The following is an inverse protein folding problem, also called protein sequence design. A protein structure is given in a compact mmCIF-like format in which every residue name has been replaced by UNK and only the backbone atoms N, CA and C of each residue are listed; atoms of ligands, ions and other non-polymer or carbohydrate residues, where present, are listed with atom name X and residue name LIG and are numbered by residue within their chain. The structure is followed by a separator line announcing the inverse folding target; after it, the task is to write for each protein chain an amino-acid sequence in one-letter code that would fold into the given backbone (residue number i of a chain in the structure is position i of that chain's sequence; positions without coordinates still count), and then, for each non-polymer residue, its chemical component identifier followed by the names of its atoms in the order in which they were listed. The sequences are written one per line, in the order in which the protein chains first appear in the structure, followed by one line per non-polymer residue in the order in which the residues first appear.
data_IF_889521792479
#
_entry.id   IF_889521792479
#
_cell.length_a   1.000
_cell.length_b   1.000
_cell.length_c   1.000
_cell.angle_alpha   90.00
_cell.angle_beta   90.00
_cell.angle_gamma   90.00
#
_symmetry.space_group_name_H-M   'P 1'
#
loop_
_entity.id
_entity.type
_entity.pdbx_description
1 polymer ?
#
# COMPACT_ATOMS: atom_id res chain seq x y z
N UNK A 1 4.93 -10.49 -1.14
CA UNK A 1 3.58 -10.64 -2.31
C UNK A 1 2.18 -11.44 -1.52
N UNK A 2 1.03 -10.82 -1.44
CA UNK A 2 0.27 -11.33 -0.65
C UNK A 2 -1.51 -11.45 -1.54
N UNK A 3 -1.92 -12.77 -2.06
CA UNK A 3 -2.30 -12.61 -2.80
C UNK A 3 -3.89 -13.31 -2.30
N UNK A 4 -5.26 -12.49 -1.96
CA UNK A 4 -6.13 -12.97 -0.91
C UNK A 4 -7.55 -12.39 -1.81
N UNK A 5 -8.69 -13.24 -1.22
CA UNK A 5 -9.90 -13.13 -2.34
C UNK A 5 -10.94 -12.77 -1.38
N UNK A 6 -10.59 -12.84 0.28
CA UNK A 6 -11.78 -12.66 0.93
C UNK A 6 -11.24 -12.20 2.36
N UNK A 7 -12.16 -11.42 3.08
CA UNK A 7 -11.88 -10.73 4.06
C UNK A 7 -12.12 -11.74 5.55
N UNK A 8 -10.61 -11.12 6.03
CA UNK A 8 -9.43 -12.34 7.17
C UNK A 8 -10.74 -11.75 8.41
N UNK A 9 -11.29 -13.32 8.57
CA UNK A 9 -12.50 -13.39 9.52
C UNK A 9 -11.27 -14.32 11.06
N UNK A 10 -10.42 -14.74 10.85
CA UNK A 10 -9.90 -15.54 11.76
C UNK A 10 -8.50 -14.99 12.27
N UNK A 11 -8.31 -14.82 13.62
CA UNK A 11 -6.75 -14.65 14.00
C UNK A 11 -6.96 -12.93 14.62
N UNK A 12 -5.91 -13.45 14.75
CA UNK A 12 -5.35 -11.68 15.59
C UNK A 12 -5.87 -10.29 14.32
N UNK A 13 -5.21 -10.46 13.38
CA UNK A 13 -6.21 -9.43 12.49
C UNK A 13 -7.18 -9.65 11.65
N UNK A 14 -8.64 -10.24 12.60
CA UNK A 14 -9.51 -10.77 12.23
C UNK A 14 -10.59 -9.03 11.86
N UNK A 15 -11.25 -9.04 10.80
CA UNK A 15 -11.62 -7.84 9.94
C UNK A 15 -13.15 -8.07 10.25
N UNK A 16 -13.77 -7.15 10.85
CA UNK A 16 -15.63 -7.27 10.55
C UNK A 16 -15.87 -6.49 9.32
N UNK A 17 -16.83 -6.82 8.49
CA UNK A 17 -17.71 -5.72 7.46
C UNK A 17 -18.08 -4.59 8.19
N UNK A 18 -18.15 -3.62 7.70
CA UNK A 18 -18.27 -1.95 8.30
C UNK A 18 -19.06 -1.33 7.41
N UNK A 19 -18.96 -1.74 6.08
CA UNK A 19 -19.32 -0.94 5.21
C UNK A 19 -21.16 -0.44 5.41
N UNK A 20 -21.02 0.86 5.55
CA UNK A 20 -22.46 1.07 6.18
C UNK A 20 -22.60 1.98 4.83
N UNK A 21 -23.88 1.74 3.67
CA UNK A 21 -23.98 3.07 2.39
C UNK A 21 -24.93 3.91 3.12
N UNK A 22 -25.64 4.40 4.29
CA UNK A 22 -25.89 5.67 5.17
C UNK A 22 -24.80 6.36 5.37
N UNK A 23 -23.47 5.98 5.63
CA UNK A 23 -22.65 7.06 5.94
C UNK A 23 -22.02 7.60 5.07
N UNK A 24 -22.13 7.08 3.62
CA UNK A 24 -21.41 7.90 2.76
C UNK A 24 -21.57 8.88 2.44
N UNK A 25 -20.94 10.17 2.05
CA UNK A 25 -21.28 11.33 2.35
C UNK A 25 -21.11 12.51 3.36
N UNK A 26 -21.24 12.01 4.55
CA UNK A 26 -21.27 12.64 5.75
C UNK A 26 -20.01 12.67 6.04
N UNK A 27 -20.04 13.48 7.07
CA UNK A 27 -18.71 13.82 8.21
C UNK A 27 -17.90 12.52 8.43
N UNK A 28 -18.83 11.23 8.91
CA UNK A 28 -18.82 10.39 9.81
C UNK A 28 -17.50 9.10 8.64
N UNK A 29 -17.54 9.67 7.01
CA UNK A 29 -17.34 8.80 5.84
C UNK A 29 -15.48 8.45 6.71
N UNK A 30 -14.57 9.55 6.80
CA UNK A 30 -13.78 9.45 7.61
C UNK A 30 -13.50 8.43 8.20
N UNK A 31 -14.14 8.07 9.13
CA UNK A 31 -14.06 6.67 9.74
C UNK A 31 -13.78 5.63 9.21
N UNK A 32 -14.52 5.57 8.26
CA UNK A 32 -14.58 4.22 7.31
C UNK A 32 -13.05 4.20 6.81
N UNK A 33 -12.39 4.85 6.12
CA UNK A 33 -11.00 5.18 5.62
C UNK A 33 -9.92 4.90 6.39
N UNK A 34 -10.33 4.94 8.02
CA UNK A 34 -9.35 4.57 9.01
C UNK A 34 -9.29 3.44 9.21
N UNK A 35 -7.94 2.18 9.22
CA UNK A 35 -7.96 1.12 9.69
C UNK A 35 -8.52 0.79 10.81
N UNK A 36 -9.79 -0.45 10.74
CA UNK A 36 -10.22 -1.23 11.83
C UNK A 36 -9.65 -1.46 13.21
N UNK A 37 -8.07 -2.11 13.03
CA UNK A 37 -7.48 -1.91 14.23
C UNK A 37 -6.13 -1.85 13.88
N UNK A 38 -5.54 -2.22 15.35
CA UNK A 38 -4.08 -1.53 14.96
C UNK A 38 -2.90 -2.31 14.47
N UNK A 39 -3.65 -4.34 14.57
CA UNK A 39 -2.37 -5.02 13.98
C UNK A 39 -1.59 -5.11 12.92
N UNK A 40 -2.40 -4.38 11.62
CA UNK A 40 -1.48 -4.30 10.21
C UNK A 40 -0.96 -2.96 10.56
N UNK A 41 -1.05 -1.99 11.26
CA UNK A 41 0.06 -1.23 11.36
C UNK A 41 1.20 -1.37 12.13
N UNK A 42 0.87 -2.20 13.34
CA UNK A 42 2.26 -2.34 14.08
C UNK A 42 2.87 -3.85 13.24
N UNK A 43 2.04 -4.70 12.75
CA UNK A 43 2.77 -5.77 12.12
C UNK A 43 3.99 -5.18 11.05
N UNK A 44 3.11 -3.91 9.77
CA UNK A 44 3.86 -3.39 9.04
C UNK A 44 5.20 -2.76 9.81
N UNK A 45 5.38 -2.39 10.80
CA UNK A 45 6.18 -1.79 11.56
C UNK A 45 7.13 -2.78 11.71
N UNK A 46 6.94 -4.17 12.05
CA UNK A 46 7.98 -5.21 12.53
C UNK A 46 8.31 -5.92 11.18
N UNK A 47 7.47 -5.79 10.32
CA UNK A 47 8.28 -6.17 8.43
C UNK A 47 9.10 -4.91 8.51
N UNK A 48 9.07 -3.63 8.49
CA UNK A 48 10.01 -2.94 8.13
C UNK A 48 11.29 -2.63 8.30
N UNK A 49 11.48 -3.42 10.27
CA UNK A 49 12.73 -4.14 10.96
C UNK A 49 13.05 -4.79 10.44
N UNK A 50 12.64 -6.02 9.91
CA UNK A 50 12.94 -7.09 9.22
C UNK A 50 13.25 -7.24 7.59
N UNK A 51 13.05 -5.85 7.23
CA UNK A 51 13.92 -5.53 5.98
C UNK A 51 12.76 -5.95 4.98
N UNK A 52 11.43 -6.14 5.14
CA UNK A 52 10.46 -7.15 4.37
C UNK A 52 9.17 -6.15 4.11
N UNK A 53 8.88 -6.25 3.00
CA UNK A 53 8.02 -5.40 2.09
C UNK A 53 6.81 -6.52 1.35
N UNK A 54 5.32 -5.85 1.86
CA UNK A 54 4.24 -6.60 1.52
C UNK A 54 3.65 -5.84 0.61
N UNK A 55 3.43 -6.64 -1.05
CA UNK A 55 2.57 -6.09 -1.74
C UNK A 55 1.41 -6.72 -1.54
N UNK A 56 0.42 -6.31 -1.55
CA UNK A 56 -1.17 -7.14 -1.91
C UNK A 56 -1.85 -6.59 -2.81
N UNK A 57 -2.44 -8.22 -3.31
CA UNK A 57 -3.13 -8.59 -4.52
C UNK A 57 -4.80 -8.76 -3.70
N UNK A 58 -5.91 -7.93 -3.98
CA UNK A 58 -6.95 -8.21 -3.02
C UNK A 58 -8.71 -8.42 -4.44
N UNK A 59 -8.47 -9.54 -4.38
CA UNK A 59 -9.78 -10.37 -5.23
C UNK A 59 -11.06 -10.92 -4.68
N UNK A 60 -11.84 -9.18 -4.60
CA UNK A 60 -13.11 -9.46 -3.45
C UNK A 60 -14.35 -9.14 -4.63
N UNK A 61 -15.15 -10.29 -3.97
CA UNK A 61 -16.52 -10.24 -4.90
C UNK A 61 -17.40 -9.05 -4.10
N UNK A 62 -16.81 -9.28 -2.68
CA UNK A 62 -17.77 -8.44 -1.51
C UNK A 62 -16.78 -7.48 -0.61
N UNK A 63 -16.76 -7.39 0.53
CA UNK A 63 -16.06 -5.85 1.21
C UNK A 63 -15.43 -6.60 1.29
N UNK A 64 -14.26 -6.11 1.44
CA UNK A 64 -12.50 -6.42 1.77
C UNK A 64 -11.94 -5.55 2.64
N UNK A 65 -12.50 -4.78 3.01
CA UNK A 65 -12.10 -3.46 4.38
C UNK A 65 -10.38 -2.89 3.36
N UNK A 66 -10.45 -2.43 2.33
CA UNK A 66 -9.15 -1.99 1.84
C UNK A 66 -8.55 -1.13 2.41
N UNK A 67 -9.32 -0.40 3.34
CA UNK A 67 -8.68 0.91 4.45
C UNK A 67 -7.78 0.45 5.40
N UNK A 68 -8.16 -0.94 5.65
CA UNK A 68 -6.95 -1.54 6.84
C UNK A 68 -5.75 -2.16 6.36
N UNK A 69 -6.52 -2.72 5.60
CA UNK A 69 -5.47 -3.96 4.61
C UNK A 69 -4.06 -2.78 4.00
N UNK A 70 -4.84 -2.12 3.32
CA UNK A 70 -3.35 -1.04 2.78
C UNK A 70 -2.88 -0.39 3.51
N UNK A 71 -2.70 -0.51 4.61
CA UNK A 71 -1.59 -0.30 5.83
C UNK A 71 -0.35 -1.02 5.55
N UNK A 72 -0.52 -2.13 5.18
CA UNK A 72 0.59 -2.74 5.48
C UNK A 72 1.37 -2.40 4.05
N UNK A 73 1.04 -2.46 2.87
CA UNK A 73 1.80 -1.85 1.90
C UNK A 73 2.55 -0.45 2.05
N UNK A 74 1.23 0.19 2.73
CA UNK A 74 1.97 1.87 2.84
C UNK A 74 2.72 1.87 3.66
N UNK A 75 3.23 0.93 4.73
CA UNK A 75 4.15 1.25 5.71
C UNK A 75 5.26 0.53 5.79
N UNK A 76 5.42 -0.23 4.50
CA UNK A 76 6.56 -1.35 4.31
C UNK A 76 6.80 -1.33 2.66
N UNK A 77 6.34 -0.14 2.01
CA UNK A 77 6.64 0.57 0.71
C UNK A 77 6.11 -0.37 -0.49
N UNK A 78 5.40 -1.40 -0.48
CA UNK A 78 4.59 -1.89 -1.44
C UNK A 78 3.66 -1.30 -2.12
N UNK A 79 2.96 -2.25 -3.01
CA UNK A 79 1.50 -1.64 -3.63
C UNK A 79 0.70 -2.76 -3.36
N UNK A 80 -0.32 -2.20 -3.44
CA UNK A 80 -2.03 -2.85 -3.20
C UNK A 80 -3.14 -2.58 -4.57
N UNK A 81 -3.16 -3.69 -4.80
CA UNK A 81 -3.91 -4.10 -6.44
C UNK A 81 -4.94 -4.66 -5.90
N UNK A 82 -6.03 -4.17 -6.12
CA UNK A 82 -7.77 -4.03 -5.69
C UNK A 82 -8.39 -4.23 -7.30
N UNK A 83 -9.25 -5.66 -7.41
CA UNK A 83 -9.87 -6.22 -8.47
C UNK A 83 -11.18 -6.57 -7.60
N UNK A 84 -12.29 -5.38 -8.11
CA UNK A 84 -13.41 -5.58 -7.70
C UNK A 84 -14.49 -6.31 -8.49
N UNK A 85 -15.37 -7.70 -7.56
CA UNK A 85 -15.68 -8.46 -8.57
C UNK A 85 -14.99 -9.64 -9.24
N UNK A 86 -13.78 -9.99 -9.03
CA UNK A 86 -12.81 -10.67 -10.11
C UNK A 86 -13.14 -12.24 -10.56
N UNK A 87 -13.37 -12.71 -11.57
CA UNK A 87 -13.70 -13.59 -11.97
C UNK A 87 -13.03 -14.26 -12.64
N UNK A 88 -12.43 -15.35 -12.89
CA UNK A 88 -11.62 -16.09 -13.86
C UNK A 88 -12.02 -16.68 -14.90
N UNK A 89 -13.34 -16.61 -15.10
CA UNK A 89 -14.13 -17.22 -16.17
C UNK A 89 -14.11 -16.17 -17.28
N UNK A 90 -14.23 -14.56 -16.51
CA UNK A 90 -13.96 -13.54 -17.79
C UNK A 90 -12.57 -13.22 -18.41
N UNK A 91 -12.26 -13.62 -19.46
CA UNK A 91 -11.28 -13.42 -19.92
C UNK A 91 -10.48 -11.89 -19.97
N UNK A 92 -11.02 -11.13 -19.69
CA UNK A 92 -10.82 -9.27 -19.74
C UNK A 92 -9.84 -9.39 -18.04
N UNK A 93 -10.58 -10.11 -17.21
CA UNK A 93 -10.35 -9.67 -15.85
C UNK A 93 -8.92 -10.16 -15.92
N UNK A 94 -8.59 -12.07 -16.02
CA UNK A 94 -7.95 -13.12 -16.38
C UNK A 94 -6.73 -12.51 -16.71
N UNK A 95 -6.76 -12.00 -18.06
CA UNK A 95 -5.64 -10.97 -18.74
C UNK A 95 -5.14 -9.71 -18.22
N UNK A 96 -6.19 -9.18 -17.84
CA UNK A 96 -5.74 -7.98 -16.89
C UNK A 96 -4.49 -7.82 -15.54
N UNK A 97 -5.25 -9.45 -14.56
CA UNK A 97 -4.36 -9.59 -13.85
C UNK A 97 -2.75 -9.99 -13.84
N UNK A 98 -2.72 -11.33 -15.16
CA UNK A 98 -2.06 -11.60 -15.80
C UNK A 98 -1.06 -11.04 -15.95
N UNK A 99 -1.36 -9.86 -16.74
CA UNK A 99 -0.25 -8.30 -17.43
C UNK A 99 0.26 -7.45 -16.29
N UNK A 100 -0.88 -7.07 -15.33
CA UNK A 100 -0.27 -6.42 -14.24
C UNK A 100 0.83 -7.32 -13.29
N UNK A 101 0.60 -8.18 -13.31
CA UNK A 101 1.18 -9.07 -11.87
C UNK A 101 2.65 -9.58 -12.61
N UNK A 102 2.48 -9.99 -14.47
CA UNK A 102 3.76 -9.91 -15.15
C UNK A 102 4.55 -9.03 -14.82
N UNK A 103 3.94 -7.72 -15.28
CA UNK A 103 4.78 -6.82 -15.17
C UNK A 103 5.25 -6.38 -13.34
N UNK A 104 4.74 -6.49 -12.79
CA UNK A 104 4.82 -6.26 -11.35
C UNK A 104 6.79 -7.00 -10.91
N UNK A 105 6.29 -8.31 -11.13
CA UNK A 105 7.24 -9.69 -11.59
C UNK A 105 8.87 -9.33 -12.27
N UNK A 106 8.02 -8.57 -13.58
CA UNK A 106 9.47 -7.99 -14.64
C UNK A 106 10.03 -6.96 -14.00
N UNK A 107 9.49 -5.97 -12.57
CA UNK A 107 10.00 -4.45 -12.71
C UNK A 107 11.59 -4.74 -11.53
N UNK A 108 12.31 -3.67 -11.75
CA UNK A 108 13.37 -4.02 -11.25
C UNK A 108 13.35 -3.89 -9.43
N UNK A 109 13.76 -4.76 -8.52
CA UNK A 109 13.49 -4.52 -7.07
C UNK A 109 14.94 -4.47 -6.62
N UNK A 110 14.58 -3.32 -6.08
CA UNK A 110 15.88 -2.73 -4.59
C UNK A 110 15.58 -3.05 -3.47
N UNK A 111 16.56 -3.93 -2.67
CA UNK A 111 16.39 -4.01 -1.47
C UNK A 111 16.97 -3.57 -0.77
N UNK A 112 16.44 -3.15 0.56
CA UNK A 112 17.11 -2.03 1.96
C UNK A 112 17.89 -0.78 1.51
N UNK A 113 16.36 -0.10 0.59
CA UNK A 113 16.77 1.01 -0.01
C UNK A 113 16.34 1.92 1.27
N UNK A 114 17.11 2.82 1.27
CA UNK A 114 17.12 4.28 2.50
C UNK A 114 17.53 5.25 1.56
N UNK A 115 16.27 6.14 1.38
CA UNK A 115 16.43 7.25 0.66
C UNK A 115 16.72 8.61 1.76
N UNK A 116 17.70 9.50 1.48
CA UNK A 116 18.01 10.72 2.34
C UNK A 116 17.59 11.76 1.62
N UNK A 117 16.70 12.37 1.68
CA UNK A 117 16.50 13.95 1.02
C UNK A 117 17.35 15.12 1.95
N UNK A 118 18.04 15.61 0.87
CA UNK A 118 18.40 17.02 1.25
C UNK A 118 18.12 18.39 0.60
N UNK A 119 17.86 19.20 1.29
CA UNK A 119 17.25 20.68 0.88
C UNK A 119 18.23 21.74 1.29
N UNK A 120 18.57 22.99 0.35
CA UNK A 120 18.94 24.18 0.85
C UNK A 120 17.90 24.87 1.97
N UNK A 121 18.64 25.85 2.50
CA UNK A 121 17.91 26.49 3.70
C UNK A 121 16.91 27.81 2.55
N UNK A 122 15.68 28.03 3.15
CA UNK A 122 14.91 29.27 3.08
C UNK A 122 13.82 28.57 2.16
N UNK A 123 13.61 27.90 1.51
CA UNK A 123 12.58 26.90 0.22
C UNK A 123 12.28 25.89 0.53
N UNK A 124 12.01 25.22 2.04
CA UNK A 124 11.36 24.41 2.97
C UNK A 124 11.26 25.10 4.05
N UNK A 125 9.42 25.43 5.14
CA UNK A 125 9.91 26.01 6.05
C UNK A 125 9.75 24.98 7.05
N UNK A 126 9.49 23.78 7.20
CA UNK A 126 9.99 22.81 7.67
C UNK A 126 11.29 21.59 8.06
N UNK A 127 12.40 22.60 6.82
CA UNK A 127 13.84 21.50 6.93
C UNK A 127 14.62 22.27 8.00
N UNK A 128 14.78 22.09 9.21
CA UNK A 128 16.09 22.67 10.55
C UNK A 128 17.12 21.02 10.38
N UNK A 129 16.82 19.88 9.93
CA UNK A 129 17.44 18.52 10.00
C UNK A 129 16.84 18.03 9.28
N UNK A 130 18.20 16.88 8.79
CA UNK A 130 18.53 15.80 7.65
C UNK A 130 17.15 15.01 8.17
N UNK A 131 16.22 15.08 7.99
CA UNK A 131 14.76 13.75 7.78
C UNK A 131 15.28 12.98 6.70
N UNK A 132 15.56 11.77 7.12
CA UNK A 132 16.06 10.46 6.45
C UNK A 132 14.65 10.10 6.22
N UNK A 133 13.60 9.94 5.03
CA UNK A 133 12.13 9.51 4.92
C UNK A 133 12.94 8.07 4.46
N UNK A 134 12.81 6.98 5.49
CA UNK A 134 13.03 5.81 4.54
C UNK A 134 11.67 4.95 3.96
N UNK A 135 12.25 5.20 2.21
CA UNK A 135 11.31 4.22 1.41
C UNK A 135 11.57 3.33 1.20
N UNK A 136 11.19 1.95 1.86
CA UNK A 136 11.41 0.68 1.44
C UNK A 136 10.55 0.41 0.18
N UNK A 137 11.43 0.20 -1.13
CA UNK A 137 10.91 -0.93 -2.21
C UNK A 137 10.14 -0.75 -3.06
N UNK A 138 9.64 0.27 -3.91
CA UNK A 138 9.81 0.45 -5.08
C UNK A 138 10.19 1.75 -6.20
N UNK A 139 11.45 1.46 -6.44
CA UNK A 139 11.85 2.84 -6.91
C UNK A 139 11.83 2.39 -8.30
N UNK A 140 10.91 3.13 -9.14
CA UNK A 140 11.38 3.91 -10.52
C UNK A 140 10.13 4.20 -10.99
N UNK A 141 9.93 5.54 -10.24
CA UNK A 141 9.29 6.50 -11.04
C UNK A 141 9.48 8.25 -10.04
N UNK A 142 11.35 7.94 -9.55
CA UNK A 142 11.64 9.41 -9.54
C UNK A 142 12.21 9.80 -10.75
N UNK A 143 11.92 10.17 -11.71
CA UNK A 143 12.32 10.91 -12.68
C UNK A 143 13.49 11.41 -12.42
N UNK A 144 14.32 11.38 -13.07
CA UNK A 144 15.41 12.51 -12.89
C UNK A 144 15.63 14.10 -12.84
N UNK A 145 14.46 14.26 -12.83
CA UNK A 145 14.24 15.81 -12.52
C UNK A 145 14.74 16.80 -11.30
N UNK A 146 15.15 15.74 -10.04
CA UNK A 146 16.01 16.43 -9.10
C UNK A 146 17.35 16.57 -9.25
N UNK A 147 17.68 16.39 -10.37
CA UNK A 147 19.58 15.99 -10.93
C UNK A 147 20.05 17.08 -11.45
N UNK A 148 18.70 17.88 -12.11
CA UNK A 148 18.85 19.33 -12.88
C UNK A 148 18.31 20.69 -12.20
N UNK A 149 18.16 20.76 -10.61
CA UNK A 149 18.19 21.82 -9.98
C UNK A 149 19.07 22.44 -9.05
N UNK A 150 20.62 21.53 -9.41
CA UNK A 150 21.75 22.43 -8.57
C UNK A 150 22.43 22.77 -9.71
#
# INVERSE_FOLDING_TARGET
MVLSASLPSLGPGALKAREDPKVLGTSKESSLLQAATGFYKSFAIDCSRSQVSVDMWLFSSVYADVASLSCLPRYTGGNTYFYPAFNAARAEDALKFAHEFGQVLASPIALEAVMRVRASRGKWPLFNSSISLFFFTHCFSFDCCFLLAI
#
